data_IF_709091870453
#
_entry.id   IF_709091870453
#
_cell.length_a   1.000
_cell.length_b   1.000
_cell.length_c   1.000
_cell.angle_alpha   90.00
_cell.angle_beta   90.00
_cell.angle_gamma   90.00
#
_symmetry.space_group_name_H-M   'P 1'
#
loop_
_entity.id
_entity.type
_entity.pdbx_description
1 polymer ?
#
# COMPACT_ATOMS: atom_id res chain seq x y z
N UNK A 1 -6.63 8.27 -4.16
CA UNK A 1 -5.70 8.11 -3.18
C UNK A 1 -5.61 9.02 -2.51
N UNK A 2 -4.64 9.23 -1.24
CA UNK A 2 -4.82 10.19 -0.30
C UNK A 2 -4.41 11.67 -0.42
N UNK A 3 -4.28 12.65 0.31
CA UNK A 3 -3.23 13.57 0.28
C UNK A 3 -4.53 15.07 0.27
N UNK A 4 -5.35 15.00 0.69
CA UNK A 4 -6.41 16.16 0.30
C UNK A 4 -6.13 17.08 0.96
N UNK A 5 -5.29 17.12 1.74
CA UNK A 5 -4.46 18.26 2.95
C UNK A 5 -3.88 19.19 2.32
N UNK A 6 -3.06 18.38 1.18
CA UNK A 6 -1.90 19.09 -0.03
C UNK A 6 -2.82 19.63 -0.89
N UNK A 7 -3.95 19.38 -1.43
CA UNK A 7 -5.34 20.38 -2.60
C UNK A 7 -5.49 21.31 -1.60
N UNK A 8 -6.16 20.91 -0.29
CA UNK A 8 -7.14 21.71 0.72
C UNK A 8 -6.28 23.20 0.99
N UNK A 9 -4.99 22.91 1.50
CA UNK A 9 -4.02 23.92 2.03
C UNK A 9 -3.00 24.58 0.49
N UNK A 10 -2.63 23.85 -0.44
CA UNK A 10 -2.36 24.65 -1.06
C UNK A 10 -2.73 25.40 -2.28
N UNK A 11 -2.45 26.96 -2.70
CA UNK A 11 -2.87 27.84 -3.10
C UNK A 11 -1.66 27.79 -4.27
N UNK A 12 -1.94 28.72 -5.34
CA UNK A 12 -1.12 29.58 -6.20
C UNK A 12 -0.72 30.18 -6.12
N UNK A 13 0.24 31.40 -6.91
CA UNK A 13 0.71 32.32 -7.13
C UNK A 13 -0.34 33.27 -6.77
N UNK A 14 -1.81 33.29 -7.18
CA UNK A 14 -2.76 33.92 -6.84
C UNK A 14 -3.73 33.87 -5.97
N UNK A 15 -3.13 33.01 -5.02
CA UNK A 15 -4.12 32.64 -3.87
C UNK A 15 -5.17 31.98 -4.22
N UNK A 16 -5.26 31.00 -5.12
CA UNK A 16 -6.30 29.94 -5.55
C UNK A 16 -6.50 28.61 -4.89
N UNK A 17 -6.81 27.90 -4.18
CA UNK A 17 -7.15 27.03 -3.48
C UNK A 17 -7.48 25.42 -5.22
N UNK A 18 -6.10 24.62 -5.15
CA UNK A 18 -5.93 23.71 -5.97
C UNK A 18 -7.13 22.90 -6.17
N UNK A 19 -8.22 22.26 -5.24
CA UNK A 19 -9.32 21.89 -5.55
C UNK A 19 -9.93 22.92 -6.71
N UNK A 20 -10.08 24.50 -6.47
CA UNK A 20 -11.06 24.91 -7.07
C UNK A 20 -10.73 24.60 -8.56
N UNK A 21 -9.50 24.84 -8.65
CA UNK A 21 -8.48 24.46 -9.83
C UNK A 21 -8.96 23.79 -10.82
N UNK A 22 -8.71 22.84 -10.13
CA UNK A 22 -8.68 21.16 -10.64
C UNK A 22 -10.47 21.16 -11.33
N UNK A 23 -11.38 22.10 -10.64
CA UNK A 23 -12.77 21.59 -10.75
C UNK A 23 -13.34 22.53 -11.94
N UNK A 24 -12.26 24.14 -11.79
CA UNK A 24 -12.63 24.74 -12.64
C UNK A 24 -11.89 23.90 -14.46
N UNK A 25 -10.89 23.25 -14.37
CA UNK A 25 -10.40 22.57 -15.31
C UNK A 25 -11.36 21.47 -15.78
N UNK A 26 -11.92 21.42 -15.21
CA UNK A 26 -13.27 20.38 -15.66
C UNK A 26 -13.48 18.86 -15.15
N UNK A 27 -12.38 18.99 -13.85
CA UNK A 27 -12.35 17.53 -12.83
C UNK A 27 -13.57 17.60 -11.89
N UNK A 28 -13.81 16.31 -12.14
CA UNK A 28 -14.72 15.72 -10.80
C UNK A 28 -14.06 15.19 -9.98
N UNK A 29 -14.01 16.13 -8.74
CA UNK A 29 -13.13 15.76 -7.62
C UNK A 29 -13.87 14.60 -6.45
N UNK A 30 -13.76 13.35 -6.75
CA UNK A 30 -14.36 12.11 -5.82
C UNK A 30 -13.79 12.04 -4.14
N UNK A 31 -14.20 12.28 -3.08
CA UNK A 31 -14.03 12.19 -2.09
C UNK A 31 -14.26 10.83 -1.13
N UNK A 32 -15.38 10.32 -1.42
CA UNK A 32 -16.04 8.91 -0.91
C UNK A 32 -15.91 7.34 -2.60
N UNK A 33 -15.40 6.10 -1.63
CA UNK A 33 -16.19 4.53 -2.63
C UNK A 33 -17.30 5.37 -3.76
N UNK A 34 -18.22 5.30 -2.78
CA UNK A 34 -19.81 5.66 -3.24
C UNK A 34 -19.46 6.74 -5.03
N UNK A 35 -18.75 7.95 -4.69
CA UNK A 35 -19.10 8.77 -5.94
C UNK A 35 -17.56 8.39 -6.48
N UNK A 36 -16.97 7.68 -6.17
CA UNK A 36 -15.81 7.29 -7.48
C UNK A 36 -16.67 6.17 -8.08
N UNK A 37 -17.22 5.00 -7.78
CA UNK A 37 -17.78 3.97 -8.40
C UNK A 37 -19.03 4.85 -9.02
N UNK A 38 -19.93 5.74 -9.03
CA UNK A 38 -20.79 6.57 -9.82
C UNK A 38 -20.21 7.57 -10.89
N UNK A 39 -19.23 7.98 -10.76
CA UNK A 39 -18.58 8.79 -11.37
C UNK A 39 -18.85 8.13 -13.11
N UNK A 40 -19.23 9.85 -13.35
CA UNK A 40 -19.43 9.46 -15.12
C UNK A 40 -18.27 9.88 -16.07
N UNK A 41 -17.80 11.36 -15.03
CA UNK A 41 -16.61 12.08 -15.95
C UNK A 41 -15.59 11.62 -16.38
N UNK A 42 -14.80 11.77 -17.92
CA UNK A 42 -13.60 11.39 -17.99
C UNK A 42 -12.18 12.02 -17.48
N UNK A 43 -12.93 12.96 -16.28
CA UNK A 43 -11.75 13.71 -15.97
C UNK A 43 -12.14 13.51 -14.19
N UNK A 44 -11.17 12.81 -13.39
CA UNK A 44 -11.33 12.37 -12.21
C UNK A 44 -10.22 12.70 -11.19
N UNK A 45 -10.57 13.16 -10.11
CA UNK A 45 -9.20 13.43 -9.02
C UNK A 45 -10.16 12.84 -7.80
N UNK A 46 -9.75 11.87 -7.68
CA UNK A 46 -10.07 10.89 -6.53
C UNK A 46 -9.21 11.25 -5.12
N UNK A 47 -9.72 11.49 -4.05
CA UNK A 47 -9.16 11.83 -2.82
C UNK A 47 -9.67 11.65 -1.39
N UNK A 48 -9.18 10.25 -0.92
CA UNK A 48 -9.83 9.65 0.17
C UNK A 48 -9.61 9.64 0.99
N UNK A 49 -8.64 10.11 1.56
CA UNK A 49 -8.28 10.82 2.92
C UNK A 49 -7.39 12.17 2.96
N UNK A 50 -7.25 12.31 4.00
CA UNK A 50 -6.75 13.77 4.94
C UNK A 50 -5.04 13.67 4.48
N UNK A 51 -4.03 12.20 4.12
CA UNK A 51 -2.51 12.09 4.55
C UNK A 51 -2.51 10.97 3.23
N UNK A 52 -2.01 9.79 3.95
CA UNK A 52 -1.75 8.04 3.34
C UNK A 52 -3.51 7.80 3.58
N UNK A 53 -3.68 6.74 2.75
CA UNK A 53 -4.94 6.21 3.17
C UNK A 53 -4.89 4.77 4.06
N UNK A 54 -5.39 4.96 4.82
CA UNK A 54 -5.33 3.53 5.53
C UNK A 54 -5.55 2.15 4.77
N UNK A 55 -4.45 1.29 5.44
CA UNK A 55 -4.12 -0.04 4.56
C UNK A 55 -5.43 -1.49 4.71
N UNK A 56 -5.17 -2.33 4.06
CA UNK A 56 -6.44 -2.94 3.65
C UNK A 56 -6.53 -3.72 5.49
N UNK A 57 -4.98 -4.23 6.10
CA UNK A 57 -4.70 -4.78 7.30
C UNK A 57 -3.71 -4.39 8.15
N UNK A 58 -4.17 -4.95 9.46
CA UNK A 58 -3.40 -4.27 10.78
C UNK A 58 -2.73 -5.46 11.79
N UNK A 59 -1.48 -5.63 12.21
CA UNK A 59 -1.36 -6.89 13.43
C UNK A 59 -2.54 -6.53 14.59
N UNK A 60 -3.11 -7.76 14.69
CA UNK A 60 -4.10 -7.47 15.94
C UNK A 60 -3.50 -6.62 16.94
N UNK A 61 -4.86 -5.61 17.39
CA UNK A 61 -4.48 -5.13 18.49
C UNK A 61 -3.58 -3.67 17.88
N UNK A 62 -2.80 -3.66 17.00
CA UNK A 62 -1.86 -2.75 16.57
C UNK A 62 -0.50 -3.29 16.23
N UNK A 63 -0.40 -4.54 16.56
CA UNK A 63 1.26 -5.29 17.07
C UNK A 63 1.63 -4.90 15.38
N UNK A 64 3.62 -4.94 15.53
CA UNK A 64 4.21 -4.54 14.87
C UNK A 64 5.62 -5.62 15.28
N UNK A 65 6.78 -5.34 14.15
CA UNK A 65 7.93 -5.96 14.76
C UNK A 65 8.78 -5.42 15.42
N UNK A 66 9.05 -5.92 16.78
CA UNK A 66 9.63 -5.65 17.65
C UNK A 66 10.94 -6.02 18.21
N UNK A 67 12.44 -5.45 19.26
CA UNK A 67 13.26 -5.96 19.08
C UNK A 67 13.06 -7.34 19.87
N UNK A 68 14.24 -7.91 19.44
CA UNK A 68 14.27 -9.52 19.25
C UNK A 68 14.06 -10.12 21.41
N UNK A 69 14.24 -9.07 22.20
CA UNK A 69 14.39 -8.92 23.49
C UNK A 69 12.82 -8.95 23.98
N UNK A 70 11.63 -8.00 22.81
CA UNK A 70 10.84 -7.91 23.50
C UNK A 70 9.75 -8.63 22.60
N UNK A 71 10.04 -9.34 21.98
CA UNK A 71 8.86 -10.33 20.83
C UNK A 71 8.04 -11.56 21.88
N UNK A 72 6.71 -11.05 21.81
CA UNK A 72 6.07 -12.20 22.24
C UNK A 72 5.35 -13.09 21.38
N UNK A 73 4.62 -13.73 22.12
CA UNK A 73 3.80 -14.63 21.20
C UNK A 73 3.78 -14.41 19.60
N UNK A 74 3.53 -15.25 18.89
CA UNK A 74 2.79 -14.89 17.38
C UNK A 74 1.77 -14.30 17.33
N UNK A 75 1.52 -13.39 16.59
CA UNK A 75 -0.28 -12.53 16.44
C UNK A 75 -0.10 -13.11 14.97
N UNK A 76 -1.93 -12.54 14.43
CA UNK A 76 -2.11 -12.35 13.11
C UNK A 76 -2.53 -11.31 12.73
N UNK A 77 -3.03 -11.38 11.91
CA UNK A 77 -3.64 -9.82 11.10
C UNK A 77 -5.09 -9.80 10.99
N UNK A 78 -5.59 -9.06 10.74
CA UNK A 78 -7.07 -8.42 11.06
C UNK A 78 -7.12 -7.43 10.37
N UNK A 79 -8.32 -7.13 9.50
CA UNK A 79 -8.64 -5.83 8.99
C UNK A 79 -8.68 -4.73 9.86
N UNK A 80 -8.31 -3.88 9.16
CA UNK A 80 -8.18 -2.38 9.45
C UNK A 80 -9.55 -1.62 9.46
N UNK A 81 -10.09 -0.91 11.13
CA UNK A 81 -11.20 -0.94 10.95
C UNK A 81 -11.61 0.70 10.19
N UNK A 82 -10.58 1.61 9.94
CA UNK A 82 -9.82 2.63 9.03
C UNK A 82 -10.32 2.40 7.55
N UNK A 83 -10.07 1.63 7.16
CA UNK A 83 -10.29 0.95 5.94
C UNK A 83 -12.14 0.74 5.15
N UNK A 84 -12.85 0.72 5.93
CA UNK A 84 -14.26 0.50 5.65
C UNK A 84 -14.38 1.59 4.69
N UNK A 85 -15.36 1.06 3.64
CA UNK A 85 -15.74 2.46 2.81
C UNK A 85 -14.65 3.25 2.41
N UNK A 86 -13.20 2.47 2.24
CA UNK A 86 -12.33 3.06 1.29
C UNK A 86 -12.18 2.69 -0.11
N UNK A 87 -12.37 3.18 -1.26
CA UNK A 87 -11.99 2.42 -2.13
C UNK A 87 -10.49 1.78 -2.12
N UNK A 88 -10.94 0.38 -2.95
CA UNK A 88 -9.80 -0.47 -2.94
C UNK A 88 -8.71 -0.42 -4.09
N UNK A 89 -7.80 -0.90 -4.38
CA UNK A 89 -6.38 -0.39 -5.15
C UNK A 89 -6.96 -1.19 -6.80
N UNK A 90 -7.44 -2.19 -7.07
CA UNK A 90 -9.19 -2.85 -7.39
C UNK A 90 -9.49 -2.09 -8.19
N UNK A 91 -10.97 -1.33 -7.06
CA UNK A 91 -11.83 -0.22 -7.77
C UNK A 91 -11.42 0.84 -8.40
N UNK A 92 -10.22 1.30 -7.87
CA UNK A 92 -9.37 2.42 -8.83
C UNK A 92 -9.21 2.47 -9.67
N UNK A 93 -8.26 1.18 -9.75
CA UNK A 93 -8.07 1.10 -11.36
C UNK A 93 -8.92 0.29 -11.98
N UNK A 94 -9.63 -0.32 -11.86
CA UNK A 94 -10.96 -0.79 -13.01
C UNK A 94 -11.70 0.68 -12.87
N UNK A 95 -11.45 1.79 -12.14
CA UNK A 95 -12.20 2.70 -12.66
C UNK A 95 -11.31 3.42 -13.74
N UNK A 96 -10.25 4.00 -13.24
CA UNK A 96 -9.28 4.26 -14.47
C UNK A 96 -9.15 3.70 -16.08
N UNK A 97 -9.48 2.60 -15.66
CA UNK A 97 -9.58 1.62 -17.15
C UNK A 97 -10.84 1.94 -18.02
N UNK A 98 -11.55 2.08 -17.05
CA UNK A 98 -13.40 2.10 -18.14
C UNK A 98 -13.39 3.60 -18.43
N UNK A 99 -12.65 5.02 -17.85
CA UNK A 99 -12.09 5.72 -17.93
C UNK A 99 -11.14 5.67 -19.08
N UNK A 100 -10.29 5.33 -19.23
CA UNK A 100 -8.97 5.74 -20.31
C UNK A 100 -9.22 4.94 -21.68
N UNK A 101 -10.08 3.70 -21.30
CA UNK A 101 -9.95 2.73 -22.33
C UNK A 101 -10.58 2.99 -23.62
N UNK A 102 -11.49 4.21 -23.64
CA UNK A 102 -12.74 5.32 -24.74
C UNK A 102 -11.12 5.98 -25.44
N UNK A 103 -10.28 6.09 -24.62
CA UNK A 103 -9.20 6.78 -25.81
C UNK A 103 -8.79 6.56 -26.96
N UNK A 104 -9.28 6.69 -28.41
CA UNK A 104 -8.73 6.28 -29.09
C UNK A 104 -7.60 6.11 -29.65
N UNK A 105 -6.39 7.52 -28.93
CA UNK A 105 -5.18 7.11 -29.01
C UNK A 105 -4.00 6.73 -28.28
N UNK A 106 -5.00 5.83 -27.64
CA UNK A 106 -4.42 4.78 -26.50
C UNK A 106 -4.55 5.56 -25.01
N UNK A 107 -3.87 4.70 -24.10
CA UNK A 107 -3.45 5.44 -22.71
C UNK A 107 -2.15 4.64 -22.06
N UNK A 108 -1.65 5.45 -21.06
CA UNK A 108 -0.76 4.95 -19.95
C UNK A 108 -1.66 5.44 -18.87
N UNK A 109 -1.08 4.43 -18.28
CA UNK A 109 -1.87 4.06 -16.59
C UNK A 109 -0.62 3.56 -15.65
N UNK A 110 -0.01 4.35 -14.91
CA UNK A 110 0.51 3.62 -13.60
C UNK A 110 -0.21 3.73 -12.56
N UNK A 111 -0.40 2.69 -12.29
CA UNK A 111 -1.26 2.19 -10.50
C UNK A 111 0.46 1.81 -9.79
N UNK A 112 -0.41 2.74 -8.26
CA UNK A 112 0.98 2.37 -7.48
C UNK A 112 0.32 1.67 -6.15
N UNK A 113 0.66 0.78 -5.26
CA UNK A 113 0.50 0.69 -3.92
C UNK A 113 1.47 1.09 -2.78
N UNK A 114 1.61 2.25 -2.81
CA UNK A 114 2.62 3.12 -2.37
C UNK A 114 2.41 2.71 -0.70
N UNK A 115 1.72 2.13 -0.07
CA UNK A 115 1.83 1.38 0.92
C UNK A 115 2.61 0.60 1.81
N UNK A 116 2.95 -0.33 0.52
CA UNK A 116 3.92 -1.40 0.94
C UNK A 116 5.10 -1.07 1.28
N UNK A 117 5.91 0.07 0.75
CA UNK A 117 6.91 1.03 1.14
C UNK A 117 6.74 1.27 2.52
N UNK A 118 5.74 2.36 2.97
CA UNK A 118 4.84 2.72 4.42
C UNK A 118 5.11 1.69 5.04
N UNK A 119 4.80 0.93 4.51
CA UNK A 119 4.07 -0.51 6.12
C UNK A 119 5.80 -1.28 6.33
N UNK A 120 6.50 -1.43 5.38
CA UNK A 120 7.62 -1.52 5.20
C UNK A 120 8.78 -0.25 6.59
N UNK A 121 8.67 0.29 6.12
CA UNK A 121 9.13 1.68 6.75
C UNK A 121 9.06 1.35 8.26
N UNK A 122 7.34 0.87 8.44
CA UNK A 122 6.86 1.18 10.26
C UNK A 122 6.97 -0.28 10.66
N UNK A 123 7.37 -1.21 9.98
CA UNK A 123 8.06 -2.21 10.69
C UNK A 123 6.70 -3.28 10.74
N UNK A 124 5.19 -2.92 9.86
CA UNK A 124 3.84 -3.53 10.28
C UNK A 124 3.69 -4.67 9.39
N UNK A 125 4.06 -5.85 9.15
CA UNK A 125 4.56 -7.09 8.53
C UNK A 125 2.71 -7.39 7.68
N UNK A 126 1.65 -7.52 8.50
CA UNK A 126 0.28 -7.35 7.84
C UNK A 126 0.16 -6.50 7.75
N UNK A 127 0.20 -5.18 7.17
CA UNK A 127 0.24 -3.65 6.57
C UNK A 127 0.50 -4.34 5.09
N UNK A 128 2.44 -4.23 4.79
CA UNK A 128 2.86 -4.71 4.10
C UNK A 128 2.49 -5.63 3.45
N UNK A 129 1.84 -6.74 3.96
CA UNK A 129 1.10 -8.44 3.03
C UNK A 129 -0.33 -7.80 2.64
N UNK A 130 -0.87 -6.86 3.38
CA UNK A 130 -2.27 -6.39 3.18
C UNK A 130 -2.21 -5.74 1.86
N UNK A 131 -1.44 -5.15 1.55
CA UNK A 131 -0.84 -3.92 0.43
C UNK A 131 -0.60 -4.78 -0.51
N UNK A 132 0.33 -5.69 -0.61
CA UNK A 132 1.08 -6.93 -1.64
C UNK A 132 -0.22 -7.23 -1.92
N UNK A 133 -1.49 -7.95 -1.21
CA UNK A 133 -2.65 -8.69 -1.21
C UNK A 133 -3.20 -7.76 -2.34
N UNK A 134 -3.49 -6.63 -2.25
CA UNK A 134 -4.29 -5.45 -2.93
C UNK A 134 -3.65 -5.00 -4.54
N UNK A 135 -2.57 -5.09 -4.12
CA UNK A 135 -1.64 -5.11 -5.75
C UNK A 135 -1.78 -6.49 -6.77
N UNK A 136 -1.42 -7.29 -5.90
CA UNK A 136 -1.82 -8.72 -6.74
C UNK A 136 -3.24 -9.00 -7.25
N UNK A 137 -4.48 -8.71 -6.63
CA UNK A 137 -5.72 -8.58 -6.75
C UNK A 137 -6.16 -7.58 -8.14
N UNK A 138 -5.36 -6.42 -8.27
CA UNK A 138 -4.74 -5.65 -9.21
C UNK A 138 -4.77 -5.78 -10.64
N UNK A 139 -3.20 -6.89 -10.16
CA UNK A 139 -2.23 -7.29 -11.11
C UNK A 139 -3.45 -8.39 -11.87
N UNK A 140 -4.12 -8.91 -11.28
CA UNK A 140 -5.02 -10.29 -12.03
C UNK A 140 -6.71 -8.92 -13.32
N UNK A 141 -6.82 -8.21 -12.62
CA UNK A 141 -7.84 -7.10 -12.81
C UNK A 141 -6.72 -6.41 -14.57
N UNK A 142 -5.58 -6.23 -14.16
CA UNK A 142 -4.94 -5.49 -15.39
C UNK A 142 -4.62 -6.50 -16.50
N UNK A 143 -4.22 -7.62 -15.85
CA UNK A 143 -3.96 -8.85 -16.95
C UNK A 143 -5.43 -9.07 -17.87
N UNK A 144 -6.24 -9.57 -16.51
CA UNK A 144 -7.61 -9.43 -17.63
C UNK A 144 -7.94 -8.46 -18.41
N UNK A 145 -7.64 -7.36 -18.14
CA UNK A 145 -7.99 -6.49 -19.36
C UNK A 145 -6.97 -6.27 -20.73
N UNK A 146 -5.74 -6.94 -20.25
CA UNK A 146 -4.50 -6.83 -21.46
C UNK A 146 -5.61 -8.41 -22.28
N UNK A 147 -5.99 -9.32 -21.82
CA UNK A 147 -6.16 -10.45 -22.51
C UNK A 147 -7.41 -10.12 -23.03
N UNK A 148 -7.89 -9.13 -22.95
CA UNK A 148 -9.52 -8.24 -23.88
C UNK A 148 -8.60 -7.30 -24.64
N UNK A 149 -7.95 -6.66 -24.47
CA UNK A 149 -7.12 -5.94 -25.46
C UNK A 149 -5.66 -6.61 -25.64
N UNK A 150 -5.16 -7.12 -26.73
CA UNK A 150 -3.98 -7.55 -26.96
C UNK A 150 -2.97 -6.42 -27.09
N UNK A 151 -3.26 -5.89 -27.77
CA UNK A 151 -2.23 -3.98 -27.68
C UNK A 151 -2.20 -3.71 -26.32
N UNK A 152 -2.30 -4.32 -25.22
CA UNK A 152 -2.24 -3.61 -24.03
C UNK A 152 -0.59 -4.33 -23.38
N UNK A 153 -0.11 -3.55 -22.92
CA UNK A 153 1.54 -4.17 -22.30
C UNK A 153 1.36 -3.79 -20.75
N UNK A 154 1.55 -4.84 -20.14
CA UNK A 154 1.29 -4.75 -18.82
C UNK A 154 2.90 -4.98 -18.21
N UNK A 155 3.45 -3.95 -17.11
CA UNK A 155 4.61 -3.81 -16.69
C UNK A 155 4.50 -3.71 -15.30
N UNK A 156 5.20 -4.81 -13.97
CA UNK A 156 5.11 -4.51 -13.08
C UNK A 156 6.61 -4.42 -12.33
N UNK A 157 7.00 -3.23 -11.74
CA UNK A 157 8.12 -3.61 -11.16
C UNK A 157 8.33 -3.10 -9.49
N UNK A 158 8.77 -2.98 -8.93
CA UNK A 158 9.41 -2.41 -7.60
C UNK A 158 10.35 -0.75 -7.99
N UNK A 159 10.13 -0.13 -7.65
CA UNK A 159 11.23 0.94 -7.34
C UNK A 159 12.93 0.92 -6.54
N UNK A 160 12.37 0.21 -5.59
CA UNK A 160 13.60 -0.20 -4.75
C UNK A 160 13.32 -1.40 -4.38
N UNK A 161 14.14 -2.15 -3.87
CA UNK A 161 13.52 -3.16 -2.51
C UNK A 161 13.59 -2.55 -0.94
N UNK A 162 13.23 -3.59 -0.06
CA UNK A 162 13.33 -2.77 1.25
C UNK A 162 13.77 -3.87 1.97
N UNK A 163 13.95 -3.33 3.85
CA UNK A 163 14.68 -4.71 4.64
C UNK A 163 13.78 -5.42 5.16
N UNK A 164 12.66 -5.55 4.72
CA UNK A 164 11.87 -6.64 4.91
C UNK A 164 12.39 -7.89 4.64
N UNK A 165 12.32 -9.15 5.57
CA UNK A 165 13.04 -10.13 4.87
C UNK A 165 11.98 -11.25 5.73
N UNK A 166 11.49 -12.36 4.82
CA UNK A 166 10.83 -13.71 5.48
C UNK A 166 12.23 -14.58 6.14
N UNK A 167 12.31 -14.90 7.33
CA UNK A 167 13.05 -15.82 7.94
C UNK A 167 12.78 -17.04 8.45
N UNK A 168 13.07 -18.29 8.18
CA UNK A 168 12.86 -19.41 9.00
C UNK A 168 12.53 -19.09 10.54
N UNK A 169 11.30 -19.65 10.81
CA UNK A 169 11.28 -19.46 12.37
C UNK A 169 12.36 -20.04 13.38
N UNK A 170 12.65 -21.13 13.06
CA UNK A 170 13.60 -22.14 13.97
C UNK A 170 14.96 -21.13 14.39
N UNK A 171 15.23 -20.58 12.43
CA UNK A 171 16.44 -19.55 12.61
C UNK A 171 16.26 -18.79 13.76
N UNK A 172 15.24 -18.03 14.25
CA UNK A 172 15.04 -17.10 14.87
C UNK A 172 15.38 -17.76 16.55
N UNK A 173 14.62 -18.50 16.61
CA UNK A 173 14.64 -19.51 18.25
C UNK A 173 16.11 -19.57 18.54
N UNK A 174 16.94 -20.36 17.03
CA UNK A 174 18.33 -20.40 17.40
C UNK A 174 19.46 -19.60 18.00
N UNK A 175 18.83 -18.14 17.33
CA UNK A 175 19.10 -17.14 17.57
C UNK A 175 19.35 -16.30 19.05
N UNK A 176 18.00 -16.62 19.82
CA UNK A 176 17.44 -16.19 21.34
C UNK A 176 18.36 -17.29 21.79
N UNK A 177 18.97 -17.86 21.55
CA UNK A 177 20.23 -18.90 22.50
C UNK A 177 21.61 -18.53 22.49
N UNK A 178 21.98 -17.62 21.25
CA UNK A 178 22.93 -16.71 21.13
C UNK A 178 23.34 -16.01 21.32
N UNK A 179 25.04 -15.05 21.37
CA UNK A 179 24.77 -13.69 21.60
C UNK A 179 25.22 -12.73 20.43
N UNK A 180 24.83 -13.77 19.27
CA UNK A 180 24.52 -13.05 17.91
C UNK A 180 23.30 -13.00 17.76
N UNK A 181 22.91 -11.75 18.34
CA UNK A 181 21.67 -11.16 17.88
C UNK A 181 21.38 -10.77 16.16
N UNK A 182 20.17 -10.50 15.65
CA UNK A 182 20.21 -9.93 14.66
C UNK A 182 19.65 -8.40 15.47
N UNK A 183 20.82 -7.17 14.79
CA UNK A 183 20.50 -6.08 15.54
C UNK A 183 18.70 -5.28 15.17
N UNK A 184 17.86 -5.76 14.01
CA UNK A 184 16.91 -5.03 13.75
C UNK A 184 15.54 -5.42 14.21
N UNK A 185 14.49 -5.48 14.49
CA UNK A 185 13.30 -6.09 14.51
C UNK A 185 12.79 -7.63 14.02
N UNK A 186 11.88 -8.16 14.63
CA UNK A 186 11.32 -8.97 14.20
C UNK A 186 9.72 -9.26 14.46
N UNK A 187 8.73 -9.84 13.57
CA UNK A 187 8.05 -9.95 13.75
C UNK A 187 7.65 -11.37 13.66
N UNK A 188 6.70 -12.59 14.49
CA UNK A 188 6.14 -13.57 14.67
C UNK A 188 4.81 -13.78 14.13
N UNK A 189 4.50 -13.82 12.83
CA UNK A 189 3.01 -13.94 12.01
C UNK A 189 2.21 -15.17 12.30
N UNK A 190 1.24 -15.47 12.33
CA UNK A 190 0.54 -16.40 12.96
C UNK A 190 -0.15 -17.04 11.46
N UNK A 191 0.48 -17.93 10.66
CA UNK A 191 -0.22 -17.90 8.90
C UNK A 191 -2.00 -18.58 9.28
N UNK A 192 -2.45 -18.89 7.98
CA UNK A 192 -3.79 -19.42 8.04
C UNK A 192 -4.16 -20.97 8.38
N UNK A 193 -2.61 -21.28 8.37
CA UNK A 193 -2.40 -22.88 8.24
C UNK A 193 -1.68 -23.27 9.57
N UNK A 194 -1.80 -21.98 10.55
CA UNK A 194 -1.53 -22.21 11.95
C UNK A 194 0.54 -22.17 11.90
N UNK A 195 0.85 -22.15 11.39
CA UNK A 195 2.19 -22.31 11.02
C UNK A 195 2.67 -20.69 11.80
N UNK A 196 4.33 -20.76 11.63
CA UNK A 196 4.69 -19.38 12.64
C UNK A 196 5.74 -18.93 11.46
N UNK A 197 5.19 -17.44 10.87
CA UNK A 197 6.11 -17.15 9.47
C UNK A 197 7.08 -15.79 10.29
N UNK A 198 8.65 -15.64 10.27
CA UNK A 198 9.51 -14.62 10.97
C UNK A 198 9.73 -13.57 9.52
N UNK A 199 9.61 -12.70 10.19
CA UNK A 199 9.91 -11.56 8.92
C UNK A 199 11.08 -10.34 9.93
N UNK A 200 12.21 -10.49 9.65
CA UNK A 200 13.17 -9.93 10.37
C UNK A 200 13.64 -8.57 9.32
N UNK A 201 13.48 -7.80 9.68
CA UNK A 201 13.74 -5.79 9.56
C UNK A 201 15.20 -5.76 10.04
N UNK A 202 16.30 -6.80 9.81
CA UNK A 202 18.03 -6.61 10.16
C UNK A 202 18.47 -5.43 9.46
N UNK A 203 18.24 -4.96 8.24
CA UNK A 203 19.11 -3.54 7.84
C UNK A 203 18.92 -2.42 8.50
N UNK A 204 18.14 -2.45 9.44
CA UNK A 204 17.99 -1.25 10.52
C UNK A 204 18.46 -1.62 12.23
N UNK A 205 19.62 -1.00 12.32
CA UNK A 205 20.06 -1.52 13.94
C UNK A 205 19.51 -0.02 14.72
N UNK A 206 18.64 1.06 14.36
CA UNK A 206 18.65 1.85 15.93
C UNK A 206 16.86 2.53 15.53
N UNK A 207 16.70 3.70 16.24
CA UNK A 207 15.44 4.38 15.79
C UNK A 207 15.47 5.05 14.48
N UNK A 208 16.59 5.35 14.11
CA UNK A 208 16.72 5.99 12.87
C UNK A 208 15.71 4.89 11.56
N UNK A 209 15.64 6.18 10.65
CA UNK A 209 15.08 5.86 9.14
C UNK A 209 15.58 4.27 8.62
N UNK A 210 14.71 3.26 8.02
CA UNK A 210 15.11 2.55 7.03
C UNK A 210 15.80 2.38 5.97
N UNK A 211 16.93 1.87 5.92
CA UNK A 211 17.71 1.88 4.40
C UNK A 211 17.16 0.64 3.61
N UNK A 212 16.78 1.90 2.12
CA UNK A 212 16.36 1.32 0.74
C UNK A 212 17.48 -0.32 0.01
N UNK A 213 16.94 -1.02 0.14
CA UNK A 213 18.08 -1.83 -0.48
C UNK A 213 17.97 -1.97 -1.99
N UNK A 214 18.70 -1.53 -2.86
CA UNK A 214 18.58 -1.69 -4.14
C UNK A 214 18.30 -3.08 -4.61
#
# INVERSE_FOLDING_TARGET
GGGVKHFDQASDSDGQHLLEKAQQAGFTVVQSREALLSAKNNRLLGLFSPSTMPVMWRGNEGRKAEFLKDIDEPFGCENEPKFDGMPTLVEMTSKALDVLANNDKGFVLMVESASVDKQSHGRKPCGHIGEMKQLDDTLKLALAFADKHPETLVLVTADHGHAAQIIPAQSLFAALGSDNHSSGRVALLKTPRGDVMAINYATNSGEGSEEHTG
#
